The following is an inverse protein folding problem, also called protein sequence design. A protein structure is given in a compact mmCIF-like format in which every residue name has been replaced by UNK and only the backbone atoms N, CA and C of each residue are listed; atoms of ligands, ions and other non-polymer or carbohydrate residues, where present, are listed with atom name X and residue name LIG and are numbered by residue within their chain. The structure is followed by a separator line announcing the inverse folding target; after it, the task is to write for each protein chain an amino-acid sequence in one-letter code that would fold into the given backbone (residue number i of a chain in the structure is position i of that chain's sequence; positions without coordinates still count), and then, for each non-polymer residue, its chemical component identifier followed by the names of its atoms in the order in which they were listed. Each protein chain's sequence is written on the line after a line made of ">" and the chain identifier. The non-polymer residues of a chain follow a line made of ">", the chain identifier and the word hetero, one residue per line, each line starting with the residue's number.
data_IF_085899489804
#
_entry.id   IF_085899489804
#
_cell.length_a   1.000
_cell.length_b   1.000
_cell.length_c   1.000
_cell.angle_alpha   90.00
_cell.angle_beta   90.00
_cell.angle_gamma   90.00
#
_symmetry.space_group_name_H-M   'P 1'
#
loop_
_entity.id
_entity.type
_entity.pdbx_description
1 polymer ?
#
# COMPACT_ATOMS: atom_id res chain seq x y z
N UNK A 1 -9.69 7.85 7.90
CA UNK A 1 -9.70 7.69 6.94
C UNK A 1 -10.05 8.93 5.98
N UNK A 2 -8.84 9.11 4.94
CA UNK A 2 -9.16 10.37 4.05
C UNK A 2 -9.22 10.00 2.47
N UNK A 3 -10.00 10.70 1.85
CA UNK A 3 -10.86 10.74 0.81
C UNK A 3 -9.47 10.98 -0.29
N UNK A 4 -8.92 10.08 -0.96
CA UNK A 4 -7.84 10.95 -1.74
C UNK A 4 -8.01 10.46 -3.21
N UNK A 5 -8.74 11.49 -3.86
CA UNK A 5 -9.27 10.87 -5.19
C UNK A 5 -10.29 9.81 -5.18
N UNK A 6 -10.83 9.39 -4.65
CA UNK A 6 -11.88 8.25 -4.55
C UNK A 6 -11.41 6.86 -4.08
N UNK A 7 -10.16 6.91 -3.77
CA UNK A 7 -9.22 6.03 -2.97
C UNK A 7 -9.11 6.46 -1.29
N UNK A 8 -9.64 5.38 -0.61
CA UNK A 8 -9.50 6.02 0.91
C UNK A 8 -8.38 5.75 1.71
N UNK A 9 -7.29 6.48 2.30
CA UNK A 9 -5.98 6.44 2.81
C UNK A 9 -5.94 6.64 4.27
N UNK A 10 -5.76 5.71 5.26
CA UNK A 10 -5.93 5.93 6.85
C UNK A 10 -4.86 5.06 7.56
N UNK A 11 -5.17 4.81 8.73
CA UNK A 11 -4.32 4.01 10.00
C UNK A 11 -4.76 2.94 10.72
N UNK A 12 -4.46 2.59 11.63
CA UNK A 12 -4.78 1.24 12.25
C UNK A 12 -6.03 1.51 12.73
N UNK A 13 -6.86 2.97 12.83
CA UNK A 13 -8.37 2.91 13.32
C UNK A 13 -9.07 2.61 12.39
N UNK A 14 -8.60 3.01 11.40
CA UNK A 14 -9.63 2.76 9.94
C UNK A 14 -9.86 1.19 9.70
N UNK A 15 -8.56 0.48 10.06
CA UNK A 15 -8.55 -1.27 9.70
C UNK A 15 -9.76 -1.63 9.93
N UNK A 16 -10.52 -2.38 9.17
CA UNK A 16 -11.57 -3.34 9.33
C UNK A 16 -11.38 -4.71 8.54
N UNK A 17 -12.15 -5.79 8.88
CA UNK A 17 -11.65 -7.03 8.78
C UNK A 17 -13.27 -7.71 7.93
N UNK A 18 -13.95 -7.58 8.56
CA UNK A 18 -15.70 -7.61 8.37
C UNK A 18 -15.97 -7.50 6.78
N UNK A 19 -16.53 -8.26 6.38
CA UNK A 19 -17.21 -8.14 4.84
C UNK A 19 -17.87 -6.81 5.26
N UNK A 20 -17.19 -5.53 4.37
CA UNK A 20 -18.42 -4.48 4.25
C UNK A 20 -18.55 -4.18 2.78
N UNK A 21 -20.29 -4.33 2.37
CA UNK A 21 -20.43 -4.02 1.09
C UNK A 21 -20.15 -3.09 0.38
N UNK A 22 -19.57 -3.37 -0.75
CA UNK A 22 -18.56 -2.54 -1.73
C UNK A 22 -17.54 -1.97 -1.40
N UNK A 23 -16.72 -2.56 -0.25
CA UNK A 23 -15.47 -2.15 0.28
C UNK A 23 -14.42 -3.54 -0.03
N UNK A 24 -12.95 -2.71 -0.41
CA UNK A 24 -11.79 -3.70 -0.20
C UNK A 24 -10.97 -2.92 0.58
N UNK A 25 -10.43 -3.47 1.39
CA UNK A 25 -9.35 -3.10 2.09
C UNK A 25 -7.73 -3.87 1.35
N UNK A 26 -6.92 -2.74 1.52
CA UNK A 26 -5.37 -3.18 1.39
C UNK A 26 -4.75 -2.63 2.36
N UNK A 27 -4.74 -3.66 3.77
CA UNK A 27 -3.58 -3.58 4.98
C UNK A 27 -1.74 -3.61 4.78
N UNK A 28 -1.35 -2.97 4.07
CA UNK A 28 -0.15 -2.03 4.07
C UNK A 28 1.03 -2.20 5.45
N UNK A 29 0.29 -3.38 5.98
CA UNK A 29 1.47 -3.54 7.68
C UNK A 29 1.55 -5.20 7.70
N UNK A 30 2.59 -5.34 8.27
CA UNK A 30 3.21 -7.10 8.23
C UNK A 30 2.65 -6.99 9.91
N UNK A 31 2.66 -6.11 10.71
CA UNK A 31 1.71 -6.17 12.15
C UNK A 31 1.23 -5.40 12.53
N UNK A 32 -0.25 -5.40 12.98
CA UNK A 32 -0.92 -7.04 13.61
C UNK A 32 -1.00 -8.18 12.40
N UNK A 33 -1.20 -6.78 11.02
CA UNK A 33 -2.26 -7.56 9.73
C UNK A 33 -1.86 -8.75 8.98
N UNK A 34 -0.32 -8.88 8.37
CA UNK A 34 0.02 -9.90 7.85
C UNK A 34 -0.05 -11.33 9.00
N UNK A 35 1.05 -10.61 9.57
CA UNK A 35 0.92 -11.92 11.07
C UNK A 35 -0.27 -12.44 11.68
N UNK A 36 -1.47 -11.86 11.59
CA UNK A 36 -2.72 -12.22 12.25
C UNK A 36 -3.05 -12.95 10.70
N UNK A 37 -3.12 -12.22 9.51
CA UNK A 37 -4.04 -13.13 8.48
C UNK A 37 -3.08 -14.72 8.08
N UNK A 38 -1.96 -14.30 7.91
CA UNK A 38 -1.30 -15.58 7.77
C UNK A 38 -1.32 -17.06 9.15
N UNK A 39 -1.12 -15.90 10.11
CA UNK A 39 -1.44 -16.99 11.45
C UNK A 39 0.18 -17.10 12.12
N UNK A 40 1.34 -16.44 11.89
CA UNK A 40 2.39 -17.03 12.09
C UNK A 40 3.07 -15.72 13.52
N UNK A 41 3.52 -16.64 14.63
CA UNK A 41 4.62 -16.22 15.80
C UNK A 41 5.78 -15.62 15.03
N UNK A 42 6.26 -14.59 15.71
CA UNK A 42 8.37 -14.40 15.42
C UNK A 42 8.49 -14.19 13.41
N UNK A 43 9.29 -15.05 13.13
CA UNK A 43 9.63 -14.83 11.73
C UNK A 43 8.90 -15.50 10.90
N UNK A 44 8.25 -15.45 9.96
CA UNK A 44 8.20 -16.30 8.56
C UNK A 44 9.06 -16.85 7.84
N UNK A 45 9.34 -18.05 7.77
CA UNK A 45 10.43 -18.55 6.14
C UNK A 45 10.45 -17.63 5.02
N UNK A 46 11.75 -17.18 4.72
CA UNK A 46 11.00 -16.70 3.12
C UNK A 46 11.13 -17.57 2.19
N UNK A 47 10.70 -18.73 2.08
CA UNK A 47 10.41 -19.54 1.19
C UNK A 47 8.83 -20.07 1.28
N UNK A 48 8.18 -19.29 2.23
CA UNK A 48 6.66 -19.27 2.66
C UNK A 48 6.04 -19.00 1.49
N UNK A 49 4.66 -19.32 0.86
CA UNK A 49 3.90 -18.82 -0.16
C UNK A 49 3.38 -17.54 0.20
N UNK A 50 3.19 -17.83 1.36
CA UNK A 50 2.48 -15.97 1.77
C UNK A 50 3.60 -15.59 2.96
N UNK A 51 4.86 -14.82 2.39
CA UNK A 51 5.75 -14.53 2.77
C UNK A 51 5.48 -12.78 2.88
N UNK A 52 5.10 -12.80 1.45
CA UNK A 52 5.08 -11.02 0.96
C UNK A 52 3.62 -10.78 0.96
N UNK A 53 2.87 -11.84 0.32
CA UNK A 53 1.40 -10.99 0.00
C UNK A 53 0.32 -12.08 0.88
N UNK A 54 -0.61 -11.49 1.36
CA UNK A 54 -1.83 -12.94 1.34
C UNK A 54 -3.03 -11.87 0.90
N UNK A 55 -3.95 -13.05 0.22
CA UNK A 55 -5.19 -12.25 -0.31
C UNK A 55 -6.24 -13.25 -0.42
N UNK A 56 -7.39 -12.31 0.23
CA UNK A 56 -8.74 -13.13 0.79
C UNK A 56 -9.57 -12.49 0.62
N UNK A 57 -10.56 -12.96 -0.55
CA UNK A 57 -12.03 -12.19 -1.18
C UNK A 57 -11.40 -10.64 -1.04
N UNK A 58 -12.02 -9.46 -0.49
CA UNK A 58 -11.88 -8.11 -0.40
C UNK A 58 -10.79 -7.55 0.28
N UNK A 59 -10.03 -8.89 0.76
CA UNK A 59 -8.64 -7.92 1.38
C UNK A 59 -7.12 -8.96 0.63
N UNK A 60 -6.41 -7.21 0.47
CA UNK A 60 -4.87 -7.47 0.26
C UNK A 60 -4.41 -7.38 1.40
N UNK A 61 -3.24 -8.12 1.95
CA UNK A 61 -2.62 -7.82 3.32
C UNK A 61 -0.87 -8.57 2.82
N UNK A 62 -0.63 -7.29 3.22
CA UNK A 62 1.15 -7.18 2.63
C UNK A 62 2.05 -7.12 3.73
N UNK A 63 3.14 -7.73 3.41
CA UNK A 63 4.19 -8.11 4.52
C UNK A 63 5.31 -6.65 4.59
N UNK A 64 4.74 -5.67 4.83
CA UNK A 64 5.14 -4.36 4.19
C UNK A 64 5.23 -3.71 5.87
N UNK A 65 7.24 -3.37 5.69
CA UNK A 65 7.52 -2.76 7.44
C UNK A 65 7.94 -0.90 6.42
N UNK A 66 8.17 -0.12 7.62
CA UNK A 66 8.49 0.90 7.17
C UNK A 66 10.52 0.94 7.63
N UNK A 67 11.41 0.57 6.87
CA UNK A 67 12.52 0.10 6.53
C UNK A 67 13.36 1.24 6.14
N UNK A 68 14.53 1.49 6.20
CA UNK A 68 15.51 2.61 5.83
C UNK A 68 16.00 2.31 4.48
N UNK A 69 15.84 0.98 4.29
CA UNK A 69 16.00 0.24 2.84
C UNK A 69 15.19 -1.14 2.54
N UNK A 70 14.55 -0.66 1.31
CA UNK A 70 13.71 -1.39 0.48
C UNK A 70 14.29 -1.81 -0.61
N UNK A 71 14.50 -3.41 -0.79
CA UNK A 71 15.02 -4.07 -2.07
C UNK A 71 13.60 -4.29 -2.99
N UNK A 72 14.19 -4.30 -4.34
CA UNK A 72 12.82 -4.63 -5.39
C UNK A 72 12.84 -5.71 -5.30
N UNK A 73 13.49 -7.02 -5.32
CA UNK A 73 13.06 -7.90 -5.11
C UNK A 73 12.07 -8.45 -4.50
N UNK A 74 11.42 -7.49 -3.00
CA UNK A 74 10.44 -7.99 -2.37
C UNK A 74 9.62 -6.77 -2.25
N UNK A 75 9.70 -5.66 -2.79
CA UNK A 75 9.03 -4.31 -3.25
C UNK A 75 8.28 -4.62 -4.61
N UNK A 76 9.18 -5.23 -5.75
CA UNK A 76 8.34 -5.39 -6.89
C UNK A 76 7.34 -6.37 -7.27
N UNK A 77 7.14 -7.54 -6.14
CA UNK A 77 5.97 -8.44 -6.11
C UNK A 77 4.75 -8.30 -5.51
N UNK A 78 5.14 -7.14 -4.19
CA UNK A 78 3.72 -6.22 -3.50
C UNK A 78 3.63 -5.46 -4.68
N UNK A 79 4.31 -4.71 -4.89
CA UNK A 79 3.55 -3.20 -6.02
C UNK A 79 2.76 -4.58 -7.14
N UNK A 80 2.99 -5.48 -7.66
CA UNK A 80 2.37 -6.32 -8.72
C UNK A 80 0.78 -6.48 -8.03
N UNK A 81 1.00 -7.22 -6.85
CA UNK A 81 -0.16 -7.96 -6.44
C UNK A 81 -0.92 -6.76 -6.13
N UNK A 82 -0.76 -5.63 -5.69
CA UNK A 82 -0.94 -4.33 -5.07
C UNK A 82 -1.85 -3.86 -6.43
N UNK A 83 -1.42 -3.49 -7.42
CA UNK A 83 -2.06 -2.95 -8.78
C UNK A 83 -3.47 -4.44 -9.20
N UNK A 84 -2.60 -5.76 -9.11
CA UNK A 84 -3.55 -6.68 -9.64
C UNK A 84 -4.68 -7.08 -8.58
N UNK A 85 -4.79 -6.59 -7.55
CA UNK A 85 -5.33 -6.42 -6.47
C UNK A 85 -6.71 -4.60 -6.87
N UNK A 86 -5.99 -4.31 -7.02
CA UNK A 86 -6.83 -2.40 -7.27
C UNK A 86 -7.84 -2.95 -8.59
N UNK A 87 -7.15 -3.58 -9.64
CA UNK A 87 -7.92 -4.46 -11.07
C UNK A 87 -8.93 -5.16 -10.77
N UNK A 88 -9.15 -5.71 -9.79
CA UNK A 88 -10.01 -6.66 -9.57
C UNK A 88 -11.21 -6.22 -8.57
N UNK A 89 -10.42 -5.36 -8.03
CA UNK A 89 -11.68 -4.43 -6.78
C UNK A 89 -12.25 -3.24 -7.83
N UNK A 90 -11.66 -2.96 -9.09
CA UNK A 90 -12.28 -2.07 -10.09
C UNK A 90 -14.22 -1.74 -9.46
N UNK A 91 -14.00 -0.38 -9.29
CA UNK A 91 -15.91 0.14 -8.74
C UNK A 91 -16.13 -0.24 -6.91
N UNK A 92 -15.45 -1.07 -6.85
CA UNK A 92 -15.61 -0.86 -5.16
C UNK A 92 -14.80 0.41 -5.05
N UNK A 93 -15.52 0.80 -2.84
CA UNK A 93 -14.51 1.91 -2.42
C UNK A 93 -13.34 0.77 -1.92
N UNK A 94 -12.45 1.64 -1.84
CA UNK A 94 -10.89 0.94 -1.66
C UNK A 94 -10.40 1.63 -0.42
N UNK A 95 -9.96 1.28 0.72
CA UNK A 95 -9.09 1.64 1.66
C UNK A 95 -7.83 0.92 1.43
N UNK A 96 -7.01 1.84 1.61
CA UNK A 96 -5.57 1.31 1.87
C UNK A 96 -4.84 1.93 3.35
N UNK A 97 -4.62 1.35 4.20
CA UNK A 97 -4.02 1.54 5.43
C UNK A 97 -2.95 0.95 5.89
N UNK A 98 -2.25 1.49 6.64
CA UNK A 98 -0.86 1.29 7.55
C UNK A 98 -0.94 1.23 8.91
N UNK A 99 0.04 1.03 9.86
CA UNK A 99 -0.01 1.64 11.30
C UNK A 99 -0.51 3.06 11.68
N UNK A 100 0.40 4.15 10.51
CA UNK A 100 0.18 5.31 10.95
C UNK A 100 -0.37 6.06 9.77
N UNK A 101 -0.99 5.47 8.73
CA UNK A 101 -1.29 6.26 7.72
C UNK A 101 -0.39 6.96 7.04
N UNK A 102 0.93 7.44 7.42
CA UNK A 102 1.86 8.10 6.74
C UNK A 102 2.91 7.96 5.71
N UNK A 103 3.09 6.57 5.55
CA UNK A 103 4.45 6.34 4.74
C UNK A 103 3.58 5.43 3.96
N UNK A 104 3.80 3.63 4.14
CA UNK A 104 3.08 2.79 3.38
C UNK A 104 1.76 2.87 2.84
N UNK A 105 0.64 2.96 3.12
CA UNK A 105 -0.44 3.57 2.91
C UNK A 105 -0.59 4.41 1.58
N UNK A 106 -0.13 5.56 1.98
CA UNK A 106 0.07 7.11 1.37
C UNK A 106 1.30 6.59 -0.23
N UNK A 107 2.06 6.26 0.48
CA UNK A 107 3.19 5.90 -0.71
C UNK A 107 2.57 4.32 -2.38
N UNK A 108 1.90 4.09 -1.42
CA UNK A 108 1.12 2.88 -2.43
C UNK A 108 -0.30 3.04 -3.02
N UNK A 109 -0.99 4.68 -2.74
CA UNK A 109 -2.00 5.36 -3.22
C UNK A 109 -1.43 6.78 -3.91
N UNK A 110 -0.22 7.34 -3.60
CA UNK A 110 0.64 7.72 -4.92
C UNK A 110 0.48 6.60 -5.84
N UNK A 111 1.50 5.56 -6.11
CA UNK A 111 1.19 4.86 -6.95
C UNK A 111 0.40 4.25 -7.48
N UNK A 112 -0.41 3.85 -7.28
CA UNK A 112 -1.71 3.88 -8.03
C UNK A 112 -2.65 5.04 -8.42
N UNK A 113 -2.39 6.29 -7.81
CA UNK A 113 -2.73 7.34 -8.57
C UNK A 113 -2.49 7.67 -9.72
N UNK A 114 -0.37 7.77 -10.07
CA UNK A 114 0.29 8.33 -10.63
C UNK A 114 0.25 7.44 -11.84
N UNK A 115 0.29 6.32 -11.43
CA UNK A 115 0.89 5.14 -12.38
C UNK A 115 -0.38 4.37 -13.41
N UNK A 116 -1.85 3.93 -12.82
CA UNK A 116 -2.81 3.37 -12.94
C UNK A 116 -3.86 4.31 -13.34
N UNK A 117 -4.23 5.37 -12.65
CA UNK A 117 -5.39 6.02 -12.91
C UNK A 117 -4.97 7.61 -13.38
N UNK A 118 -4.11 7.93 -13.59
CA UNK A 118 -3.32 8.88 -13.78
C UNK A 118 -4.20 10.16 -13.09
N UNK A 119 -4.38 10.76 -12.00
CA UNK A 119 -4.79 11.65 -11.37
C UNK A 119 -4.39 12.49 -10.61
N UNK A 120 -2.75 12.31 -10.23
CA UNK A 120 -1.79 13.00 -10.31
C UNK A 120 -0.97 13.11 -11.14
N UNK A 121 0.20 13.67 -11.25
CA UNK A 121 1.60 13.73 -11.98
C UNK A 121 2.21 12.67 -11.57
N UNK A 122 2.72 12.03 -12.92
CA UNK A 122 3.52 11.06 -13.05
C UNK A 122 5.18 10.96 -14.00
N UNK A 123 5.43 12.15 -14.06
CA UNK A 123 6.94 12.71 -14.61
C UNK A 123 7.55 12.22 -13.78
N UNK A 124 7.39 12.36 -12.58
CA UNK A 124 8.41 12.05 -11.36
C UNK A 124 7.50 11.32 -10.27
N UNK A 125 8.26 10.91 -9.04
CA UNK A 125 8.07 10.59 -7.79
C UNK A 125 7.77 11.96 -6.70
N UNK A 126 9.04 12.83 -7.21
CA UNK A 126 8.73 14.31 -6.40
C UNK A 126 7.48 15.11 -7.00
N UNK A 127 7.15 15.41 -8.09
CA UNK A 127 5.79 15.88 -8.91
C UNK A 127 4.73 15.03 -8.38
N UNK A 128 4.55 13.72 -8.12
CA UNK A 128 3.61 13.19 -7.70
C UNK A 128 3.50 13.29 -6.03
N UNK A 129 4.41 13.20 -5.04
CA UNK A 129 4.31 13.54 -3.46
C UNK A 129 3.96 15.13 -3.55
N UNK A 130 4.46 15.85 -4.67
CA UNK A 130 4.50 17.33 -4.01
C UNK A 130 2.84 17.82 -4.21
N UNK A 131 1.50 17.27 -5.42
CA UNK A 131 0.52 16.80 -5.87
C UNK A 131 -0.01 16.08 -5.08
N UNK A 132 0.33 15.24 -4.31
CA UNK A 132 -0.94 14.00 -3.25
C UNK A 132 -0.64 15.14 -1.99
N UNK A 133 0.35 15.36 -1.29
CA UNK A 133 0.72 16.15 -0.27
C UNK A 133 -0.50 17.41 -0.23
N UNK A 134 -0.97 17.30 -1.14
CA UNK A 134 -2.23 18.58 -1.39
C UNK A 134 -3.46 18.46 -0.71
N UNK A 135 -3.51 17.38 -1.11
CA UNK A 135 -5.02 16.47 -0.61
C UNK A 135 -4.60 15.26 0.76
N UNK A 136 -3.96 15.08 1.03
CA UNK A 136 -3.24 14.26 2.10
C UNK A 136 -1.71 15.02 2.19
N UNK A 137 -1.97 15.82 3.48
CA UNK A 137 -0.62 16.55 4.46
C UNK A 137 -0.06 15.90 4.87
N UNK A 138 -0.60 14.58 5.80
CA UNK A 138 0.30 13.48 6.62
C UNK A 138 0.85 12.65 6.01
N UNK A 139 0.85 12.76 4.66
CA UNK A 139 2.28 12.31 3.60
C UNK A 139 3.80 12.26 3.94
N UNK A 140 4.21 11.60 4.83
CA UNK A 140 5.17 11.67 5.29
C UNK A 140 6.47 10.25 5.70
N UNK A 141 7.18 10.13 4.02
CA UNK A 141 7.45 8.23 4.16
C UNK A 141 8.86 8.55 4.81
N UNK A 142 8.82 6.93 5.32
CA UNK A 142 10.07 6.77 5.98
C UNK A 142 11.29 6.96 4.36
N UNK A 143 12.70 6.93 5.15
CA UNK A 143 13.21 7.24 3.99
C UNK A 143 14.09 6.01 2.89
N UNK A 144 13.58 4.74 3.82
CA UNK A 144 13.96 3.40 2.25
C UNK A 144 12.37 3.57 1.39
N UNK A 145 10.87 3.94 2.13
CA UNK A 145 10.22 4.19 0.88
C UNK A 145 10.49 5.75 0.00
N UNK A 146 10.50 6.76 0.41
CA UNK A 146 11.24 7.99 -0.52
C UNK A 146 12.15 7.47 -1.39
N UNK A 147 13.38 6.98 -0.77
CA UNK A 147 14.35 6.36 -2.00
C UNK A 147 13.82 4.94 -2.72
N UNK A 148 13.00 4.55 -2.21
CA UNK A 148 12.99 3.54 -3.66
C UNK A 148 12.12 4.09 -4.67
N UNK A 149 11.12 4.73 -4.20
CA UNK A 149 10.24 5.35 -5.46
C UNK A 149 10.41 6.22 -5.83
N UNK A 150 11.71 7.20 -5.34
CA UNK A 150 12.79 8.28 -5.94
C UNK A 150 13.69 7.25 -7.41
N UNK A 151 13.77 6.20 -6.75
CA UNK A 151 14.90 5.43 -7.67
C UNK A 151 14.28 4.56 -8.71
N UNK A 152 13.18 4.29 -8.61
CA UNK A 152 12.69 3.15 -9.32
C UNK A 152 11.06 3.89 -10.32
N UNK A 153 10.91 5.12 -9.58
CA UNK A 153 9.14 5.46 -10.41
C UNK A 153 9.38 5.26 -12.04
N UNK A 154 10.43 5.04 -13.09
CA UNK A 154 9.93 4.96 -14.37
C UNK A 154 9.90 3.54 -15.07
N UNK A 155 10.45 2.27 -14.08
CA UNK A 155 10.36 1.33 -13.66
C UNK A 155 8.98 0.80 -13.37
N UNK A 156 8.25 1.45 -12.18
CA UNK A 156 7.15 1.31 -11.60
C UNK A 156 5.77 0.89 -11.93
#
# INVERSE_FOLDING_TARGET
>A
MKDCFGIYVGNDMDCFWDEKLGWSVVHACKHPCHRHAVGYSGNLSSNHPFYLIFCRESHLVLNLVDMDQLHDRFMRPIIIAFYNFMDEMEGRKILIHCNRGESRAPSLAILYLAKRVHLIPNESFDAAKQSFKLVYPLYNPGRGFNNYLQQYWDSL
#
